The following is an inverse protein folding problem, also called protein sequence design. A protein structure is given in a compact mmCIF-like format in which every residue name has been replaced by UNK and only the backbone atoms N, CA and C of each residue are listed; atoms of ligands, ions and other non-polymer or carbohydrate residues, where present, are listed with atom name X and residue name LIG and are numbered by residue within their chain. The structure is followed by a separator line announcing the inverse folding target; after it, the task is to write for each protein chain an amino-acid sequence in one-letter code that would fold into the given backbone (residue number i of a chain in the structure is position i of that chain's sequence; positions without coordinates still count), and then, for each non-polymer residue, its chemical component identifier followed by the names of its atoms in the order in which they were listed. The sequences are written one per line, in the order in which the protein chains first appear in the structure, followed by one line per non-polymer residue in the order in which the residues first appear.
data_IF_390354634720
#
_entry.id   IF_390354634720
#
_cell.length_a   1.000
_cell.length_b   1.000
_cell.length_c   1.000
_cell.angle_alpha   90.00
_cell.angle_beta   90.00
_cell.angle_gamma   90.00
#
_symmetry.space_group_name_H-M   'P 1'
#
loop_
_entity.id
_entity.type
_entity.pdbx_description
1 polymer ?
#
# COMPACT_ATOMS: atom_id res chain seq x y z
N UNK A 1 23.13 3.78 -23.77
CA UNK A 1 21.88 3.44 -23.47
C UNK A 1 21.54 4.15 -22.20
N UNK A 2 20.37 5.28 -22.39
CA UNK A 2 19.69 5.73 -21.45
C UNK A 2 19.54 4.91 -19.93
N UNK A 3 19.29 5.50 -18.71
CA UNK A 3 19.08 4.91 -17.72
C UNK A 3 17.53 4.30 -17.35
N UNK A 4 16.51 4.92 -17.89
CA UNK A 4 15.40 4.04 -18.11
C UNK A 4 15.33 2.78 -19.93
N UNK A 5 15.92 3.00 -20.36
CA UNK A 5 16.07 1.60 -21.59
C UNK A 5 17.34 0.73 -20.75
N UNK A 6 17.62 0.95 -19.80
CA UNK A 6 18.37 0.15 -19.14
C UNK A 6 17.27 -1.04 -18.00
N UNK A 7 17.05 -0.47 -17.08
CA UNK A 7 15.31 -0.83 -16.93
C UNK A 7 14.26 -1.48 -17.34
N UNK A 8 13.98 -0.99 -18.79
CA UNK A 8 13.40 -1.68 -19.06
C UNK A 8 13.72 -3.16 -20.08
N UNK A 9 15.17 -3.28 -20.03
CA UNK A 9 16.15 -4.02 -20.73
C UNK A 9 16.23 -4.90 -19.14
N UNK A 10 16.41 -4.98 -18.38
CA UNK A 10 16.53 -5.75 -17.14
C UNK A 10 14.94 -6.31 -17.24
N UNK A 11 14.20 -5.49 -16.79
CA UNK A 11 12.77 -6.21 -17.10
C UNK A 11 12.32 -7.38 -17.42
N UNK A 12 12.47 -7.24 -19.09
CA UNK A 12 12.63 -8.14 -19.87
C UNK A 12 13.21 -9.34 -19.83
N UNK A 13 14.78 -8.77 -19.30
CA UNK A 13 15.80 -10.28 -19.00
C UNK A 13 15.15 -11.05 -17.84
N UNK A 14 14.48 -10.60 -16.72
CA UNK A 14 14.01 -10.79 -15.54
C UNK A 14 13.76 -12.28 -15.65
N UNK A 15 12.84 -12.75 -16.53
CA UNK A 15 12.51 -14.16 -16.56
C UNK A 15 13.54 -15.12 -17.45
N UNK A 16 14.14 -14.69 -18.39
CA UNK A 16 14.91 -15.24 -19.38
C UNK A 16 16.49 -15.31 -19.03
N UNK A 17 17.18 -14.52 -18.64
CA UNK A 17 18.49 -14.43 -17.96
C UNK A 17 18.52 -13.32 -16.73
N UNK A 18 18.21 -13.94 -15.83
CA UNK A 18 18.57 -12.99 -14.71
C UNK A 18 19.94 -12.54 -14.12
N UNK A 19 21.18 -13.20 -14.18
CA UNK A 19 22.45 -12.42 -13.92
C UNK A 19 22.56 -11.13 -15.10
N UNK A 20 21.79 -11.41 -16.37
CA UNK A 20 22.31 -10.36 -17.54
C UNK A 20 20.87 -9.00 -17.02
N UNK A 21 20.24 -9.59 -16.33
CA UNK A 21 19.02 -8.79 -15.95
C UNK A 21 19.84 -7.56 -14.53
N UNK A 22 20.30 -8.22 -13.91
CA UNK A 22 20.69 -7.81 -12.62
C UNK A 22 22.25 -6.60 -12.81
N UNK A 23 22.97 -7.46 -13.72
CA UNK A 23 24.22 -6.75 -14.33
C UNK A 23 23.88 -4.85 -14.88
N UNK A 24 22.36 -5.02 -15.42
CA UNK A 24 21.60 -4.20 -16.14
C UNK A 24 20.92 -2.99 -15.03
N UNK A 25 20.49 -3.99 -14.00
CA UNK A 25 20.08 -2.87 -12.47
C UNK A 25 21.03 -2.48 -11.88
N UNK A 26 22.37 -3.22 -11.78
CA UNK A 26 23.24 -2.91 -11.09
C UNK A 26 24.08 -1.00 -11.81
N UNK A 27 24.23 -1.47 -13.24
CA UNK A 27 24.35 -0.25 -14.10
C UNK A 27 23.42 0.72 -13.89
N UNK A 28 22.67 0.72 -14.20
CA UNK A 28 21.34 1.48 -13.69
C UNK A 28 21.66 2.26 -12.28
N UNK A 29 21.43 1.46 -11.20
CA UNK A 29 21.34 2.36 -9.86
C UNK A 29 23.07 3.01 -9.98
N UNK A 30 24.14 2.37 -10.23
CA UNK A 30 25.52 3.06 -10.66
C UNK A 30 25.51 4.77 -11.27
N UNK A 31 24.61 5.01 -12.60
CA UNK A 31 24.32 6.33 -13.01
C UNK A 31 23.53 7.13 -12.49
N UNK A 32 22.15 6.68 -11.76
CA UNK A 32 21.09 7.19 -11.50
C UNK A 32 20.80 6.44 -10.00
N UNK A 33 21.44 7.11 -8.39
CA UNK A 33 21.64 6.34 -7.77
C UNK A 33 20.07 6.79 -6.82
N UNK A 34 19.39 7.87 -7.07
CA UNK A 34 18.10 7.99 -6.19
C UNK A 34 17.27 7.42 -7.18
N UNK A 35 17.16 6.74 -7.98
CA UNK A 35 16.33 5.63 -8.29
C UNK A 35 15.94 4.65 -7.62
N UNK A 36 14.91 4.24 -7.93
CA UNK A 36 14.25 3.05 -7.18
C UNK A 36 14.91 1.91 -7.93
N UNK A 37 15.87 1.62 -8.01
CA UNK A 37 16.68 0.53 -8.37
C UNK A 37 17.02 -0.53 -7.14
N UNK A 38 16.84 -0.44 -5.92
CA UNK A 38 16.99 -1.64 -4.83
C UNK A 38 15.86 -2.56 -4.40
N UNK A 39 14.42 -1.63 -4.95
CA UNK A 39 12.98 -2.43 -5.53
C UNK A 39 13.10 -3.35 -6.60
N UNK A 40 13.61 -3.22 -7.35
CA UNK A 40 13.96 -4.06 -8.59
C UNK A 40 14.96 -4.94 -8.33
N UNK A 41 15.88 -4.71 -7.89
CA UNK A 41 16.43 -5.52 -7.09
C UNK A 41 16.19 -6.61 -6.71
N UNK A 42 15.59 -6.47 -5.44
CA UNK A 42 14.57 -7.19 -4.52
C UNK A 42 13.80 -7.85 -5.42
N UNK A 43 13.12 -7.31 -6.09
CA UNK A 43 12.05 -8.31 -6.91
C UNK A 43 12.56 -8.91 -7.86
N UNK A 44 13.50 -9.35 -8.40
CA UNK A 44 14.65 -9.90 -9.17
C UNK A 44 15.13 -11.30 -8.17
N UNK A 45 15.82 -10.51 -7.00
CA UNK A 45 16.13 -11.96 -6.06
C UNK A 45 15.21 -12.70 -5.76
N UNK A 46 14.14 -12.21 -5.44
CA UNK A 46 12.74 -12.62 -4.52
C UNK A 46 12.32 -13.90 -5.63
N UNK A 47 12.10 -13.47 -6.86
CA UNK A 47 11.65 -14.16 -8.67
C UNK A 47 12.98 -15.37 -9.13
N UNK A 48 13.56 -14.64 -8.38
CA UNK A 48 15.32 -16.32 -8.35
C UNK A 48 15.01 -17.51 -7.20
N UNK A 49 14.94 -16.78 -5.85
CA UNK A 49 14.33 -17.57 -4.98
C UNK A 49 13.17 -18.74 -5.37
N UNK A 50 12.35 -17.94 -5.76
CA UNK A 50 11.00 -19.09 -5.94
C UNK A 50 10.99 -20.16 -7.65
N UNK A 51 12.10 -19.35 -8.30
CA UNK A 51 12.29 -20.13 -9.38
C UNK A 51 12.76 -21.28 -9.45
N UNK A 52 13.02 -21.89 -10.54
CA UNK A 52 13.82 -22.98 -10.82
C UNK A 52 15.11 -23.10 -10.98
N UNK A 53 15.74 -21.82 -10.95
CA UNK A 53 17.59 -22.05 -11.15
C UNK A 53 17.75 -21.84 -10.14
N UNK A 54 18.30 -23.27 -9.53
CA UNK A 54 19.22 -23.30 -8.22
C UNK A 54 20.30 -22.36 -8.09
N UNK A 55 21.00 -22.47 -9.14
CA UNK A 55 22.52 -21.72 -9.15
C UNK A 55 22.43 -20.52 -8.62
N UNK A 56 21.64 -19.27 -9.40
CA UNK A 56 21.34 -18.11 -9.28
C UNK A 56 20.62 -18.01 -8.09
N UNK A 57 19.12 -18.49 -7.78
CA UNK A 57 18.93 -18.69 -6.48
C UNK A 57 19.71 -18.60 -5.08
N UNK A 58 20.62 -19.64 -5.25
CA UNK A 58 22.26 -19.65 -4.39
C UNK A 58 22.34 -18.17 -4.07
N UNK A 59 22.59 -17.51 -5.25
CA UNK A 59 23.57 -16.71 -5.47
C UNK A 59 22.65 -15.48 -4.79
N UNK A 60 21.52 -15.31 -5.35
CA UNK A 60 20.42 -14.55 -4.67
C UNK A 60 20.50 -14.40 -3.34
N UNK A 61 19.76 -15.53 -2.72
CA UNK A 61 20.19 -15.85 -1.12
C UNK A 61 21.17 -15.00 -0.25
N UNK A 62 22.54 -15.01 -0.71
CA UNK A 62 23.66 -14.56 -0.41
C UNK A 62 23.58 -13.54 -0.62
N UNK A 63 23.09 -12.64 -1.39
CA UNK A 63 23.16 -11.29 -1.89
C UNK A 63 22.17 -10.50 -0.68
N UNK A 64 21.33 -11.07 -0.72
CA UNK A 64 20.11 -10.49 0.70
C UNK A 64 20.83 -10.57 1.64
N UNK A 65 21.63 -11.99 2.02
CA UNK A 65 22.22 -12.14 3.55
C UNK A 65 23.07 -10.82 3.98
N UNK A 66 24.14 -10.57 2.93
CA UNK A 66 24.90 -9.76 2.79
C UNK A 66 24.40 -8.07 2.65
N UNK A 67 23.38 -8.10 2.04
CA UNK A 67 22.63 -6.65 2.07
C UNK A 67 22.61 -5.98 2.93
N UNK A 68 23.02 -4.40 3.26
CA UNK A 68 22.99 -3.53 4.08
C UNK A 68 22.04 -2.53 3.57
N UNK A 69 21.35 -2.85 2.35
CA UNK A 69 20.49 -1.99 1.59
C UNK A 69 19.05 -2.16 2.11
N UNK A 70 18.21 -1.11 2.85
CA UNK A 70 16.61 -1.52 4.02
C UNK A 70 15.90 -1.62 2.45
N UNK A 71 15.66 -0.38 1.72
CA UNK A 71 14.69 -0.65 0.62
C UNK A 71 14.84 -1.89 -0.10
N UNK A 72 16.13 -2.71 -0.73
CA UNK A 72 16.17 -4.14 -1.28
C UNK A 72 15.84 -5.12 -0.29
N UNK A 73 15.93 -5.00 0.91
CA UNK A 73 15.12 -6.35 1.76
C UNK A 73 14.16 -6.34 2.11
N UNK A 74 13.55 -4.90 2.59
CA UNK A 74 11.95 -4.57 2.77
C UNK A 74 11.36 -4.82 1.09
N UNK A 75 11.98 -5.19 0.05
CA UNK A 75 11.30 -5.34 -0.76
C UNK A 75 11.40 -6.88 -1.60
N UNK A 76 12.48 -7.50 -1.10
CA UNK A 76 12.61 -8.96 -1.24
C UNK A 76 11.73 -10.23 0.00
N UNK A 77 11.93 -9.23 0.77
CA UNK A 77 11.02 -9.71 2.22
C UNK A 77 9.74 -9.67 1.69
N UNK A 78 8.82 -8.84 1.17
CA UNK A 78 7.88 -8.55 0.79
C UNK A 78 7.86 -9.93 -0.30
N UNK A 79 8.21 -9.83 -1.58
CA UNK A 79 8.11 -10.31 -2.50
C UNK A 79 8.03 -12.15 -2.57
N UNK A 80 9.35 -12.64 -1.37
CA UNK A 80 9.44 -13.91 -1.20
C UNK A 80 7.80 -14.13 -0.30
N UNK A 81 7.69 -13.26 0.84
CA UNK A 81 6.54 -13.74 1.69
C UNK A 81 5.08 -14.79 0.81
N UNK A 82 5.16 -13.57 -0.25
CA UNK A 82 3.90 -13.76 -1.36
C UNK A 82 4.23 -14.52 -2.07
N UNK A 83 5.69 -15.40 -2.25
CA UNK A 83 6.40 -16.19 -3.63
C UNK A 83 5.13 -17.87 -3.07
N UNK A 84 5.33 -18.84 -3.83
CA UNK A 84 5.28 -20.08 -3.29
C UNK A 84 6.58 -20.70 -2.65
N UNK A 85 7.05 -19.82 -2.72
CA UNK A 85 8.89 -20.45 -1.95
C UNK A 85 8.31 -21.52 -1.00
N UNK A 86 8.48 -22.73 -0.45
CA UNK A 86 8.91 -23.65 0.86
C UNK A 86 9.32 -22.27 1.91
N UNK A 87 8.34 -22.25 3.00
CA UNK A 87 9.38 -21.08 4.25
C UNK A 87 9.30 -19.75 4.01
N UNK A 88 8.44 -19.22 2.60
CA UNK A 88 8.77 -18.00 2.23
C UNK A 88 8.02 -17.26 3.04
N UNK A 89 7.12 -17.31 3.64
CA UNK A 89 6.15 -16.66 4.91
C UNK A 89 7.75 -15.72 5.59
N UNK A 90 8.43 -17.06 6.37
CA UNK A 90 9.55 -17.18 7.43
C UNK A 90 10.20 -15.75 6.87
N UNK A 91 10.82 -16.40 5.89
CA UNK A 91 12.00 -15.83 5.33
C UNK A 91 11.66 -14.57 5.04
N UNK A 92 10.84 -14.07 4.51
CA UNK A 92 10.05 -13.24 3.78
C UNK A 92 10.24 -11.94 5.26
N UNK A 93 9.29 -12.44 6.33
CA UNK A 93 9.25 -11.90 7.42
C UNK A 93 10.90 -11.24 8.21
N UNK A 94 11.86 -12.41 7.70
CA UNK A 94 12.74 -11.88 8.40
C UNK A 94 14.02 -11.17 7.65
N UNK A 95 13.72 -11.20 6.56
CA UNK A 95 14.41 -9.88 5.65
C UNK A 95 13.63 -8.41 5.84
N UNK A 96 12.04 -7.90 6.04
CA UNK A 96 11.80 -6.45 6.61
C UNK A 96 12.05 -6.45 7.70
N UNK A 97 12.45 -7.54 8.89
CA UNK A 97 12.40 -7.24 10.21
C UNK A 97 14.34 -6.36 10.58
N UNK A 98 15.17 -7.34 8.96
CA UNK A 98 16.41 -6.70 9.46
C UNK A 98 16.35 -5.58 8.78
N UNK A 99 15.54 -5.00 7.30
CA UNK A 99 15.59 -4.21 6.75
C UNK A 99 14.87 -2.40 8.07
N UNK A 100 13.95 -2.87 8.78
CA UNK A 100 13.75 -2.17 10.01
C UNK A 100 15.04 -2.29 11.09
N UNK A 101 15.62 -2.98 11.34
CA UNK A 101 16.98 -2.90 11.83
C UNK A 101 17.90 -2.34 11.53
N UNK A 102 18.19 -2.10 9.82
CA UNK A 102 19.34 -1.58 9.59
C UNK A 102 18.62 0.13 9.17
N UNK A 103 17.19 0.42 9.13
CA UNK A 103 16.68 1.48 9.12
C UNK A 103 15.29 1.53 9.54
N UNK A 104 15.42 1.66 11.10
CA UNK A 104 14.04 2.13 11.78
C UNK A 104 12.88 2.76 11.26
N UNK A 105 13.14 3.81 10.36
CA UNK A 105 12.42 5.11 9.78
C UNK A 105 12.23 4.26 8.28
N UNK A 106 12.37 3.16 7.45
CA UNK A 106 12.35 3.09 5.94
C UNK A 106 11.02 2.58 6.00
N UNK A 107 10.30 3.64 5.32
CA UNK A 107 8.73 3.95 4.56
C UNK A 107 8.71 2.27 3.89
N UNK A 108 9.77 1.85 2.63
CA UNK A 108 9.21 1.01 2.17
C UNK A 108 9.41 -0.50 3.56
N UNK A 109 10.12 -0.81 4.44
CA UNK A 109 9.94 -1.88 5.58
C UNK A 109 8.78 -1.86 6.08
N UNK A 110 8.63 -0.96 7.00
CA UNK A 110 6.99 -0.62 7.68
C UNK A 110 5.97 -0.49 6.49
N UNK A 111 5.68 -0.59 5.05
CA UNK A 111 4.58 -0.79 4.25
C UNK A 111 4.94 -2.16 3.89
N UNK A 112 5.97 -2.90 3.97
CA UNK A 112 5.89 -4.52 3.30
C UNK A 112 5.19 -5.18 5.07
N UNK A 113 6.07 -4.45 5.85
CA UNK A 113 5.15 -5.21 7.61
C UNK A 113 3.72 -5.15 7.76
N UNK A 114 3.30 -4.04 7.02
CA UNK A 114 2.28 -3.36 7.07
C UNK A 114 0.91 -4.40 5.79
N UNK A 115 1.51 -4.67 4.42
CA UNK A 115 1.12 -5.62 3.48
C UNK A 115 0.87 -7.00 4.57
N UNK A 116 1.79 -7.49 4.85
CA UNK A 116 2.15 -8.90 5.08
C UNK A 116 1.77 -9.34 6.89
N UNK A 117 0.80 -8.58 7.08
CA UNK A 117 -0.27 -8.33 8.55
C UNK A 117 -1.17 -8.51 8.50
N UNK A 118 -1.99 -9.97 8.83
CA UNK A 118 -3.22 -10.28 8.85
C UNK A 118 -3.98 -10.35 10.21
N UNK A 119 -5.18 -9.50 10.61
CA UNK A 119 -5.53 -9.12 11.34
C UNK A 119 -6.16 -10.54 11.79
N UNK A 120 -6.20 -10.35 13.23
CA UNK A 120 -7.04 -11.64 13.69
C UNK A 120 -7.96 -11.49 13.22
N UNK A 121 -8.53 -12.95 13.33
CA UNK A 121 -10.27 -13.40 12.75
C UNK A 121 -11.10 -12.48 13.63
N UNK A 122 -12.29 -12.16 13.23
CA UNK A 122 -12.83 -11.46 13.91
C UNK A 122 -13.38 -9.94 14.73
N UNK A 123 -11.64 -9.80 14.56
CA UNK A 123 -11.24 -8.21 15.02
C UNK A 123 -11.53 -6.73 13.89
N UNK A 124 -12.23 -6.05 14.90
CA UNK A 124 -12.55 -4.98 13.78
C UNK A 124 -12.00 -4.96 12.26
N UNK A 125 -10.76 -5.00 12.38
CA UNK A 125 -10.20 -4.85 11.09
C UNK A 125 -10.54 -5.78 10.24
N UNK A 126 -10.40 -7.30 10.57
CA UNK A 126 -11.01 -8.42 9.88
C UNK A 126 -12.56 -8.21 9.40
N UNK A 127 -13.42 -7.26 10.16
CA UNK A 127 -15.13 -6.53 9.62
C UNK A 127 -14.83 -6.05 8.81
N UNK A 128 -13.71 -4.87 8.64
CA UNK A 128 -13.84 -3.99 7.55
C UNK A 128 -13.16 -4.40 6.46
N UNK A 129 -12.29 -5.36 6.24
CA UNK A 129 -11.85 -5.69 5.16
C UNK A 129 -12.80 -6.40 5.02
N UNK A 130 -13.86 -7.23 5.42
CA UNK A 130 -14.65 -7.98 4.67
C UNK A 130 -15.88 -6.92 4.21
N UNK A 131 -16.19 -6.13 5.00
CA UNK A 131 -17.17 -5.08 4.73
C UNK A 131 -16.84 -4.15 3.17
N UNK A 132 -15.35 -3.86 2.84
CA UNK A 132 -14.58 -3.52 1.84
C UNK A 132 -14.94 -4.62 0.84
N UNK A 133 -14.60 -5.84 0.97
CA UNK A 133 -14.67 -7.10 -0.32
C UNK A 133 -16.38 -7.22 -0.78
N UNK A 134 -17.30 -7.45 0.47
CA UNK A 134 -18.99 -7.29 0.13
C UNK A 134 -19.05 -5.91 -0.71
N UNK A 135 -18.70 -4.74 -0.65
CA UNK A 135 -19.21 -3.81 -1.25
C UNK A 135 -19.05 -3.77 -3.15
N UNK A 136 -17.39 -4.06 -3.08
CA UNK A 136 -16.78 -4.54 -4.19
C UNK A 136 -17.57 -5.76 -5.00
N UNK A 137 -18.06 -6.52 -4.37
CA UNK A 137 -19.19 -7.80 -4.84
C UNK A 137 -20.68 -7.34 -5.34
N UNK A 138 -20.98 -6.12 -4.68
CA UNK A 138 -22.29 -5.80 -5.11
C UNK A 138 -23.14 -5.46 -4.15
N UNK A 139 -22.53 -6.13 -2.96
CA UNK A 139 -23.26 -6.66 -1.95
C UNK A 139 -23.85 -5.53 -0.51
N UNK A 140 -24.25 -4.95 -0.71
CA UNK A 140 -24.23 -3.13 -0.36
C UNK A 140 -25.12 -3.61 1.24
N UNK A 141 -25.86 -4.61 1.55
CA UNK A 141 -26.55 -4.67 2.64
C UNK A 141 -25.22 -5.35 4.04
N UNK A 142 -24.96 -6.54 3.16
CA UNK A 142 -23.32 -7.05 3.88
C UNK A 142 -22.63 -5.94 4.22
N UNK A 143 -22.26 -5.39 2.90
CA UNK A 143 -20.99 -4.03 3.21
C UNK A 143 -21.42 -3.48 4.26
N UNK A 144 -23.07 -3.10 4.49
CA UNK A 144 -23.59 -2.21 5.61
C UNK A 144 -22.84 -2.49 6.81
N UNK A 145 -23.77 -3.63 7.36
CA UNK A 145 -23.88 -4.30 8.19
C UNK A 145 -22.39 -4.69 8.83
N UNK A 146 -21.12 -5.04 8.21
CA UNK A 146 -19.82 -5.41 8.27
C UNK A 146 -19.08 -4.09 8.55
N UNK A 147 -19.10 -2.86 7.67
CA UNK A 147 -18.70 -1.56 8.01
C UNK A 147 -19.41 -1.28 9.76
N UNK A 148 -20.74 -1.23 10.08
CA UNK A 148 -21.17 -0.73 11.03
C UNK A 148 -20.66 -1.94 12.31
N UNK A 149 -20.55 -2.70 12.22
CA UNK A 149 -19.88 -3.54 13.35
C UNK A 149 -18.40 -3.42 13.65
N UNK A 150 -17.39 -2.85 12.65
CA UNK A 150 -16.13 -2.80 12.54
C UNK A 150 -15.97 -1.40 13.37
N UNK A 151 -16.70 -0.76 13.17
CA UNK A 151 -17.15 0.85 14.12
C UNK A 151 -17.36 0.78 15.32
N UNK A 152 -18.18 -0.44 15.74
CA UNK A 152 -18.70 -0.71 16.87
C UNK A 152 -17.51 -1.46 18.01
N UNK A 153 -17.04 -2.16 17.19
CA UNK A 153 -16.01 -3.31 17.78
C UNK A 153 -14.46 -2.43 18.47
N UNK A 154 -13.99 -1.46 16.97
CA UNK A 154 -12.68 -0.31 17.03
C UNK A 154 -13.35 0.13 18.53
N UNK A 155 -14.60 0.95 18.61
CA UNK A 155 -14.31 1.74 19.82
C UNK A 155 -14.30 1.04 20.87
N UNK A 156 -15.14 -0.48 21.08
CA UNK A 156 -14.75 -0.55 22.52
C UNK A 156 -13.08 -1.37 22.21
N UNK A 157 -12.60 -1.52 21.50
CA UNK A 157 -11.18 -2.62 21.33
C UNK A 157 -10.08 -1.60 21.22
N UNK A 158 -9.84 -0.04 21.49
CA UNK A 158 -9.11 1.04 21.24
C UNK A 158 -7.49 0.36 21.71
N UNK A 159 -7.33 -0.74 22.23
CA UNK A 159 -5.63 -0.99 22.28
C UNK A 159 -5.78 -2.01 21.64
N UNK A 160 -6.41 -2.30 20.13
CA UNK A 160 -5.85 -3.19 19.05
C UNK A 160 -5.28 -2.04 18.39
N UNK A 161 -3.88 -2.86 17.66
CA UNK A 161 -3.03 -2.32 16.88
C UNK A 161 -3.68 -1.88 15.85
N UNK A 162 -4.68 -2.36 15.51
CA UNK A 162 -5.40 -1.94 13.94
C UNK A 162 -6.96 -1.25 13.89
N UNK A 163 -6.92 -0.65 14.87
CA UNK A 163 -8.43 -0.13 15.52
C UNK A 163 -8.68 1.18 14.54
N UNK A 164 -7.42 1.51 14.55
CA UNK A 164 -7.30 2.90 13.56
C UNK A 164 -7.85 2.33 12.17
N UNK A 165 -6.77 1.51 11.36
CA UNK A 165 -6.92 1.26 9.97
C UNK A 165 -8.94 0.72 10.22
N UNK A 166 -9.50 -0.03 10.89
CA UNK A 166 -10.72 -0.53 11.00
C UNK A 166 -11.74 0.76 10.91
N UNK A 167 -11.40 1.77 11.69
CA UNK A 167 -12.74 2.50 11.54
C UNK A 167 -12.24 3.69 10.18
N UNK A 168 -11.03 3.90 9.64
CA UNK A 168 -10.65 4.25 8.54
C UNK A 168 -11.53 3.73 7.17
N UNK A 169 -11.23 2.30 6.88
CA UNK A 169 -11.98 1.72 6.26
C UNK A 169 -13.55 1.14 6.11
N UNK A 170 -13.83 1.14 7.41
CA UNK A 170 -15.42 1.29 7.61
C UNK A 170 -15.68 1.99 7.23
N UNK A 171 -15.53 3.72 7.44
CA UNK A 171 -15.82 4.83 6.77
C UNK A 171 -15.72 5.33 5.20
N UNK A 172 -14.74 4.66 5.18
CA UNK A 172 -14.98 4.99 3.62
C UNK A 172 -15.90 4.11 3.06
N UNK A 173 -16.08 2.53 3.44
CA UNK A 173 -16.96 2.19 2.34
C UNK A 173 -18.67 2.45 3.19
N UNK A 174 -18.67 2.70 4.08
CA UNK A 174 -20.43 3.51 4.50
C UNK A 174 -20.27 4.54 3.48
N UNK A 175 -19.33 5.70 3.54
CA UNK A 175 -19.35 6.69 2.60
C UNK A 175 -19.55 6.51 1.09
N UNK A 176 -19.45 5.03 1.13
CA UNK A 176 -18.95 5.01 -1.32
C UNK A 176 -20.84 4.57 -1.13
N UNK A 177 -21.20 3.79 -0.12
CA UNK A 177 -22.64 3.48 0.24
C UNK A 177 -23.52 4.45 0.25
N UNK A 178 -23.00 5.58 1.10
CA UNK A 178 -24.30 6.86 1.13
C UNK A 178 -24.06 7.58 -0.13
N UNK A 179 -22.72 7.32 -0.78
CA UNK A 179 -23.19 7.97 -2.26
C UNK A 179 -24.02 7.21 -3.11
N UNK A 180 -24.04 5.87 -3.13
CA UNK A 180 -24.74 4.98 -3.96
C UNK A 180 -26.17 5.56 -3.29
N UNK A 181 -26.91 5.86 -2.35
CA UNK A 181 -27.73 6.12 -1.76
C UNK A 181 -28.06 7.44 -2.39
N UNK A 182 -27.51 8.33 -3.19
CA UNK A 182 -27.04 9.87 -2.85
C UNK A 182 -27.62 10.16 -1.89
N UNK A 183 -26.73 10.21 -0.64
CA UNK A 183 -26.86 10.74 0.72
C UNK A 183 -25.60 11.53 0.54
N UNK A 184 -25.41 12.40 0.05
CA UNK A 184 -23.97 13.20 0.00
C UNK A 184 -23.56 13.83 1.11
N UNK A 185 -24.16 13.82 2.32
CA UNK A 185 -23.84 15.06 3.34
C UNK A 185 -23.38 13.38 4.30
N UNK A 186 -24.15 12.25 4.37
CA UNK A 186 -23.37 11.61 4.81
C UNK A 186 -22.18 10.90 4.73
N UNK A 187 -22.02 10.21 2.83
CA UNK A 187 -20.53 10.82 2.68
C UNK A 187 -19.52 11.28 2.90
N UNK A 188 -19.59 12.96 3.18
CA UNK A 188 -18.97 13.41 3.50
C UNK A 188 -18.56 13.44 5.17
N UNK A 189 -19.41 13.43 5.70
CA UNK A 189 -19.47 13.12 7.00
C UNK A 189 -18.22 11.65 7.40
N UNK A 190 -18.57 10.67 6.63
CA UNK A 190 -17.63 9.60 6.66
C UNK A 190 -16.51 9.62 6.15
N UNK A 191 -16.32 10.15 4.85
CA UNK A 191 -14.75 10.41 4.46
C UNK A 191 -14.15 11.48 5.67
N UNK A 192 -14.72 12.52 6.10
CA UNK A 192 -13.76 13.31 7.29
C UNK A 192 -13.61 12.54 8.55
N UNK A 193 -14.63 11.13 9.32
CA UNK A 193 -14.08 10.68 9.84
C UNK A 193 -13.17 9.36 9.77
N UNK A 194 -13.19 9.04 8.57
CA UNK A 194 -12.35 8.29 7.89
C UNK A 194 -10.40 8.66 8.04
N UNK A 195 -10.64 9.98 7.59
CA UNK A 195 -9.42 11.39 7.68
C UNK A 195 -8.67 11.09 9.32
N UNK A 196 -9.78 11.20 10.37
CA UNK A 196 -9.49 11.30 11.39
C UNK A 196 -9.12 10.20 12.53
N UNK A 197 -9.52 9.02 11.66
CA UNK A 197 -8.86 7.58 12.63
C UNK A 197 -7.52 7.47 13.07
N UNK A 198 -7.08 7.01 14.06
CA UNK A 198 -6.11 7.12 14.76
C UNK A 198 -5.16 6.15 13.92
N UNK A 199 -3.93 7.33 14.03
CA UNK A 199 -2.17 6.12 12.79
C UNK A 199 -2.57 5.03 13.72
N UNK A 200 -2.53 4.21 12.88
CA UNK A 200 -1.88 2.82 12.69
C UNK A 200 -0.71 2.89 12.17
N UNK A 201 0.07 1.66 11.92
CA UNK A 201 1.36 1.08 10.86
C UNK A 201 1.22 0.94 9.75
N UNK A 202 -0.41 0.37 9.37
CA UNK A 202 -1.23 0.29 7.84
C UNK A 202 -1.61 1.39 7.52
N UNK A 203 -2.33 2.43 8.17
CA UNK A 203 -2.41 3.79 7.93
C UNK A 203 -1.45 4.92 7.50
N UNK A 204 -0.31 4.98 8.25
CA UNK A 204 0.95 5.59 8.19
C UNK A 204 1.57 5.05 6.62
N UNK A 205 1.84 3.69 6.83
CA UNK A 205 2.55 3.50 5.51
C UNK A 205 1.94 2.38 4.35
N UNK A 206 0.63 2.24 4.51
CA UNK A 206 0.45 1.33 3.24
C UNK A 206 -1.45 1.57 3.52
N UNK A 207 -1.84 2.30 3.09
CA UNK A 207 -3.63 2.10 3.21
C UNK A 207 -3.79 1.06 2.03
N UNK A 208 -4.10 -0.21 1.79
CA UNK A 208 -4.97 -0.90 0.78
C UNK A 208 -6.14 -0.61 0.00
N UNK A 209 -6.26 -0.69 -1.07
CA UNK A 209 -6.85 -0.42 -2.04
C UNK A 209 -8.00 0.75 -2.02
N UNK A 210 -8.08 1.66 -3.10
CA UNK A 210 -9.44 2.31 -2.96
C UNK A 210 -9.33 3.92 -1.60
N UNK A 211 -8.25 4.64 -1.62
CA UNK A 211 -8.15 5.28 -0.84
C UNK A 211 -8.79 6.63 -1.46
N UNK A 212 -8.83 6.98 -2.56
CA UNK A 212 -9.40 7.78 -3.99
C UNK A 212 -10.46 7.53 -3.94
N UNK A 213 -11.14 6.21 -4.23
CA UNK A 213 -12.91 6.28 -4.54
C UNK A 213 -13.50 7.43 -4.06
N UNK A 214 -13.76 6.83 -2.76
CA UNK A 214 -14.71 8.07 -2.45
C UNK A 214 -14.66 9.46 -2.37
N UNK A 215 -13.26 10.02 -2.31
CA UNK A 215 -12.89 11.41 -2.50
C UNK A 215 -13.02 12.03 -4.03
N UNK A 216 -12.55 10.69 -4.64
CA UNK A 216 -13.24 11.06 -6.43
C UNK A 216 -14.70 11.13 -6.57
N UNK A 217 -15.57 10.48 -6.36
CA UNK A 217 -17.18 10.10 -6.59
C UNK A 217 -17.36 11.90 -5.93
N UNK A 218 -16.98 12.36 -4.18
CA UNK A 218 -17.66 13.38 -3.94
C UNK A 218 -17.24 14.40 -4.35
N UNK A 219 -15.59 14.57 -5.14
CA UNK A 219 -15.10 15.57 -5.64
C UNK A 219 -15.73 15.84 -7.18
N UNK A 220 -16.00 14.90 -8.15
CA UNK A 220 -16.84 14.89 -9.25
C UNK A 220 -18.22 15.36 -9.00
N UNK A 221 -18.78 15.13 -7.48
CA UNK A 221 -20.14 15.26 -7.08
C UNK A 221 -20.22 17.12 -6.98
N UNK A 222 -19.10 17.82 -7.00
CA UNK A 222 -18.97 18.90 -6.41
C UNK A 222 -18.24 19.34 -5.20
N UNK A 223 -18.11 17.98 -4.07
CA UNK A 223 -17.80 18.43 -2.82
C UNK A 223 -16.28 19.10 -3.07
N UNK A 224 -15.48 19.63 -2.94
CA UNK A 224 -14.24 20.54 -3.06
C UNK A 224 -13.74 20.36 -1.86
N UNK A 225 -14.57 21.44 -1.20
CA UNK A 225 -13.68 21.75 0.07
C UNK A 225 -13.58 21.31 1.11
N UNK A 226 -14.79 19.74 1.29
CA UNK A 226 -14.62 18.93 2.08
C UNK A 226 -13.76 17.26 1.28
N UNK A 227 -13.35 17.69 0.33
CA UNK A 227 -12.15 16.73 -0.40
C UNK A 227 -10.75 17.49 -0.13
N UNK A 228 -10.69 18.95 0.12
CA UNK A 228 -9.38 19.39 0.29
C UNK A 228 -9.36 19.55 2.25
N UNK A 229 -10.51 19.53 3.21
CA UNK A 229 -10.24 18.81 4.20
C UNK A 229 -9.71 17.49 4.74
N UNK A 230 -10.49 16.57 3.99
CA UNK A 230 -10.06 14.87 3.76
C UNK A 230 -8.35 14.95 3.36
N UNK A 231 -7.82 15.30 2.30
CA UNK A 231 -6.61 15.33 2.15
C UNK A 231 -5.63 15.96 3.19
N UNK A 232 -5.95 17.40 3.54
CA UNK A 232 -5.15 17.90 4.30
C UNK A 232 -4.70 17.23 5.80
N UNK A 233 -6.06 16.80 5.96
CA UNK A 233 -5.71 15.81 7.40
C UNK A 233 -5.28 14.43 7.47
N UNK A 234 -5.70 13.89 6.40
CA UNK A 234 -4.95 12.31 6.26
C UNK A 234 -3.42 12.51 5.72
N UNK A 235 -2.98 13.59 5.03
CA UNK A 235 -1.83 13.69 5.06
C UNK A 235 -1.24 13.82 6.55
N UNK A 236 -1.50 14.39 7.49
CA UNK A 236 -0.70 14.31 8.54
C UNK A 236 -1.15 12.78 9.24
N UNK A 237 -1.56 11.66 8.88
CA UNK A 237 -1.32 10.38 9.56
C UNK A 237 -0.77 9.32 8.00
N UNK A 238 -1.06 9.27 7.00
CA UNK A 238 -0.42 8.84 6.04
C UNK A 238 1.00 9.38 5.60
N UNK A 239 1.80 8.88 6.07
CA UNK A 239 3.35 9.42 5.92
C UNK A 239 3.66 8.85 4.53
N UNK A 240 3.86 7.84 4.38
CA UNK A 240 4.38 7.01 2.62
C UNK A 240 3.57 8.12 1.55
N UNK A 241 2.44 8.47 1.62
CA UNK A 241 1.79 9.13 0.76
C UNK A 241 1.31 10.70 0.90
N UNK A 242 2.19 11.64 1.91
CA UNK A 242 2.03 12.62 2.28
C UNK A 242 1.97 13.36 1.44
N UNK A 243 2.99 13.20 0.42
CA UNK A 243 3.38 14.38 -0.87
C UNK A 243 2.90 14.41 -1.47
N UNK A 244 2.22 13.02 -1.96
CA UNK A 244 0.71 13.01 -3.41
C UNK A 244 -0.62 13.54 -2.59
N UNK A 245 -0.79 13.47 -1.38
CA UNK A 245 -2.37 13.84 -1.13
C UNK A 245 -2.00 15.68 -1.23
N UNK A 246 -0.85 16.49 -0.27
CA UNK A 246 -0.56 17.42 -0.52
C UNK A 246 -0.81 18.26 -1.99
N UNK A 247 -0.08 17.43 -2.91
CA UNK A 247 -0.18 17.61 -4.16
C UNK A 247 -1.65 18.03 -5.12
N UNK A 248 -2.10 16.61 -4.62
CA UNK A 248 -3.37 16.46 -5.05
C UNK A 248 -4.26 17.52 -4.49
N UNK A 249 -3.92 17.95 -3.35
CA UNK A 249 -4.80 19.50 -2.90
C UNK A 249 -4.29 20.64 -3.17
N UNK A 250 -3.21 20.71 -4.20
CA UNK A 250 -2.65 22.03 -4.74
C UNK A 250 -3.64 21.83 -6.06
N UNK A 251 -3.33 20.45 -6.72
CA UNK A 251 -4.20 20.67 -8.23
C UNK A 251 -5.77 20.98 -7.72
N UNK A 252 -6.52 20.52 -6.92
CA UNK A 252 -7.80 20.77 -6.58
C UNK A 252 -7.74 22.11 -6.54
N UNK A 253 -7.09 23.05 -5.17
CA UNK A 253 -6.49 24.58 -5.32
C UNK A 253 -6.94 25.27 -6.22
N UNK A 254 -6.20 24.95 -7.98
CA UNK A 254 -6.09 25.69 -9.13
C UNK A 254 -6.89 24.78 -9.89
N UNK A 255 -8.34 24.16 -9.53
CA UNK A 255 -9.10 23.76 -10.32
C UNK A 255 -9.10 22.70 -11.33
N UNK A 256 -7.51 21.76 -11.22
CA UNK A 256 -7.08 20.83 -12.08
C UNK A 256 -7.60 19.62 -10.97
N UNK A 257 -7.58 18.72 -11.82
CA UNK A 257 -7.97 17.49 -11.60
C UNK A 257 -6.91 16.26 -11.04
N UNK A 258 -6.73 15.70 -10.05
CA UNK A 258 -5.55 14.74 -9.69
C UNK A 258 -5.61 13.88 -10.54
N UNK A 259 -4.49 12.77 -10.17
CA UNK A 259 -4.33 11.35 -11.03
C UNK A 259 -5.29 10.27 -10.95
N UNK A 260 -6.41 10.49 -9.33
CA UNK A 260 -7.09 9.96 -9.46
C UNK A 260 -8.64 10.02 -9.70
N UNK A 261 -8.84 10.78 -9.92
CA UNK A 261 -10.09 11.63 -10.24
C UNK A 261 -10.59 10.64 -11.24
N UNK A 262 -11.85 10.71 -11.11
CA UNK A 262 -12.83 9.26 -11.91
C UNK A 262 -12.32 9.75 -13.40
N UNK A 263 -12.62 9.05 -14.30
CA UNK A 263 -12.37 9.58 -15.91
C UNK A 263 -14.47 10.12 -15.82
N UNK A 264 -14.67 10.57 -17.11
CA UNK A 264 -15.78 10.81 -16.87
C UNK A 264 -16.42 9.65 -18.48
N UNK A 265 -17.62 8.82 -17.81
CA UNK A 265 -18.48 8.30 -18.90
C UNK A 265 -18.20 8.97 -20.16
#
# INVERSE_FOLDING_TARGET
MPVQELANAAELLSAADKPLAEKLLLQGQARDPQSKWPRRLGRLYAEALAGADAAYAKLARQKLEESQDPELLATAGHFVFTSNLPDGQVLGKAYVERALQLDPQSVPAHAARARMHQPADGSAAALARQAESSFFKGDRDAARKDATSALQQAQKSTTDPDYGTAIYQANMVLGMIAMSDHDRKSAVKCMLAAADAPSTEELAYYVSSAPYQLPGMLLADGERESVLQFLARFAKTCVADRKELLASADLIRHGQKPVWYPAAD
#
